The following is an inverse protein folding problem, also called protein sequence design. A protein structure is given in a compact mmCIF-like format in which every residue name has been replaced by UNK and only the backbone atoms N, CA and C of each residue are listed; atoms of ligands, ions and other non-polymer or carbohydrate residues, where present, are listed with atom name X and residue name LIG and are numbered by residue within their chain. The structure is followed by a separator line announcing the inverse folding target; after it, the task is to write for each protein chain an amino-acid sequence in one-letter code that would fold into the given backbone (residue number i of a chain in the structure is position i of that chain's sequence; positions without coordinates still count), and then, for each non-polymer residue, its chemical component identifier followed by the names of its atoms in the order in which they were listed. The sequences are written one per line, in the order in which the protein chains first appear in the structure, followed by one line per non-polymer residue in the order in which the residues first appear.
data_IF_641359299273
#
_entry.id   IF_641359299273
#
_cell.length_a   1.000
_cell.length_b   1.000
_cell.length_c   1.000
_cell.angle_alpha   90.00
_cell.angle_beta   90.00
_cell.angle_gamma   90.00
#
_symmetry.space_group_name_H-M   'P 1'
#
loop_
_entity.id
_entity.type
_entity.pdbx_description
1 polymer ?
#
# COMPACT_ATOMS: atom_id res chain seq x y z
N UNK A 1 2.60 -10.53 -0.83
CA UNK A 1 2.85 -10.29 0.43
C UNK A 1 1.21 -10.13 0.73
N UNK A 2 0.57 -10.18 1.76
CA UNK A 2 -0.72 -10.06 2.50
C UNK A 2 -0.75 -8.86 3.64
N UNK A 3 -1.45 -8.31 3.72
CA UNK A 3 -1.85 -7.65 4.85
C UNK A 3 -3.15 -8.33 5.78
N UNK A 4 -3.23 -7.94 6.88
CA UNK A 4 -4.93 -8.57 7.78
C UNK A 4 -5.89 -7.19 6.87
N UNK A 5 -7.08 -7.78 6.77
CA UNK A 5 -7.43 -6.47 6.29
C UNK A 5 -8.20 -5.56 6.92
N UNK A 6 -7.83 -5.59 8.84
CA UNK A 6 -7.64 -4.57 9.42
C UNK A 6 -6.70 -3.75 9.73
N UNK A 7 -5.65 -4.02 8.95
CA UNK A 7 -4.00 -3.00 8.70
C UNK A 7 -4.46 -2.33 7.48
N UNK A 8 -4.91 -3.43 6.40
CA UNK A 8 -5.08 -2.27 5.03
C UNK A 8 -6.38 -2.36 4.65
N UNK A 9 -6.79 -1.13 4.49
CA UNK A 9 -8.09 -0.40 3.94
C UNK A 9 -8.52 -0.48 2.93
N UNK A 10 -6.95 -0.35 1.84
CA UNK A 10 -7.39 -1.15 0.94
C UNK A 10 -7.84 -2.21 0.25
N UNK A 11 -7.92 -3.24 0.88
CA UNK A 11 -8.19 -4.66 0.49
C UNK A 11 -9.58 -4.20 0.44
N UNK A 12 -10.29 -5.09 -1.02
CA UNK A 12 -12.00 -5.25 -1.09
C UNK A 12 -12.02 -6.40 -0.55
N UNK A 13 -13.03 -6.38 0.10
CA UNK A 13 -13.64 -7.58 0.80
C UNK A 13 -14.82 -8.00 -0.08
N UNK A 14 -15.31 -9.37 -0.31
CA UNK A 14 -15.89 -10.22 -1.03
C UNK A 14 -16.69 -10.99 -0.95
N UNK A 15 -18.19 -11.05 -0.70
CA UNK A 15 -18.75 -11.49 -0.42
C UNK A 15 -19.51 -12.56 -1.45
N UNK A 16 -20.44 -13.95 -0.84
CA UNK A 16 -21.57 -14.13 -2.07
C UNK A 16 -22.24 -12.98 -2.41
N UNK A 17 -23.03 -12.40 -3.65
CA UNK A 17 -23.45 -11.69 -3.99
C UNK A 17 -25.25 -12.32 -3.09
N UNK A 18 -25.94 -11.10 -2.46
CA UNK A 18 -27.31 -11.52 -2.32
C UNK A 18 -28.21 -12.09 -3.60
N UNK A 19 -28.83 -13.14 -3.31
CA UNK A 19 -30.18 -13.54 -4.46
C UNK A 19 -30.76 -12.63 -5.05
N UNK A 20 -31.34 -11.63 -3.96
CA UNK A 20 -32.15 -10.22 -4.48
C UNK A 20 -31.58 -9.45 -5.43
N UNK A 21 -30.09 -9.59 -5.84
CA UNK A 21 -29.27 -8.84 -7.42
C UNK A 21 -29.13 -9.66 -8.27
N UNK A 22 -29.01 -9.26 -9.38
CA UNK A 22 -28.88 -9.70 -10.70
C UNK A 22 -27.27 -10.63 -11.00
N UNK A 23 -27.54 -11.79 -11.01
CA UNK A 23 -26.28 -12.63 -11.33
C UNK A 23 -25.76 -12.08 -12.68
N UNK A 24 -26.44 -11.94 -14.07
CA UNK A 24 -25.85 -11.81 -15.09
C UNK A 24 -25.04 -10.61 -15.28
N UNK A 25 -23.76 -10.50 -15.95
CA UNK A 25 -23.28 -9.63 -15.58
C UNK A 25 -21.81 -9.44 -14.58
N UNK A 26 -22.09 -10.33 -13.60
CA UNK A 26 -21.20 -10.09 -12.21
C UNK A 26 -19.67 -10.95 -13.14
N UNK A 27 -18.91 -9.95 -12.87
CA UNK A 27 -17.40 -9.67 -13.38
C UNK A 27 -16.72 -10.80 -12.32
N UNK A 28 -16.85 -11.59 -11.51
CA UNK A 28 -16.23 -12.47 -10.49
C UNK A 28 -15.77 -13.05 -11.38
N UNK A 29 -15.88 -14.04 -12.58
CA UNK A 29 -15.51 -14.66 -13.21
C UNK A 29 -13.73 -14.35 -13.55
N UNK A 30 -13.74 -12.49 -13.86
CA UNK A 30 -12.59 -12.16 -13.83
C UNK A 30 -11.54 -11.64 -12.99
N UNK A 31 -11.61 -12.24 -11.87
CA UNK A 31 -11.38 -11.99 -10.04
C UNK A 31 -10.92 -14.02 -9.45
N UNK A 32 -10.28 -14.12 -11.28
CA UNK A 32 -9.51 -15.69 -10.76
C UNK A 32 -8.13 -15.29 -10.36
N UNK A 33 -7.69 -15.76 -9.28
CA UNK A 33 -6.11 -16.02 -9.34
C UNK A 33 -5.67 -16.97 -9.00
N UNK A 34 -5.21 -17.77 -9.43
CA UNK A 34 -3.90 -19.05 -9.36
C UNK A 34 -3.29 -19.02 -8.46
N UNK A 35 -2.67 -17.85 -7.75
CA UNK A 35 -1.76 -17.54 -6.80
C UNK A 35 -2.46 -17.52 -5.42
N UNK A 36 -3.95 -17.26 -5.46
CA UNK A 36 -4.18 -17.07 -3.76
C UNK A 36 -3.96 -18.19 -3.00
N UNK A 37 -3.95 -17.13 -2.00
CA UNK A 37 -3.41 -17.53 -0.80
C UNK A 37 -4.83 -17.73 0.17
N UNK A 38 -5.15 -18.70 1.06
CA UNK A 38 -6.26 -19.32 1.41
C UNK A 38 -5.13 -19.82 2.85
N UNK A 39 -5.85 -18.44 3.95
CA UNK A 39 -6.15 -18.81 5.54
C UNK A 39 -7.60 -19.21 6.29
N UNK A 40 -7.87 -18.54 7.60
CA UNK A 40 -8.90 -18.69 8.17
C UNK A 40 -10.04 -17.30 7.62
N UNK A 41 -9.39 -16.44 7.25
CA UNK A 41 -10.10 -15.36 6.71
C UNK A 41 -11.02 -15.54 5.51
N UNK A 42 -9.89 -16.30 4.59
CA UNK A 42 -10.91 -16.59 3.42
C UNK A 42 -9.61 -16.75 2.46
N UNK A 43 -9.98 -16.68 0.99
CA UNK A 43 -9.12 -16.38 -0.18
C UNK A 43 -8.64 -15.06 -0.23
N UNK A 44 -7.54 -14.62 -0.17
CA UNK A 44 -6.35 -13.75 -0.38
C UNK A 44 -6.23 -13.89 -2.07
N UNK A 45 -5.85 -12.57 -2.47
CA UNK A 45 -6.29 -13.10 -4.24
C UNK A 45 -5.30 -11.26 -4.44
N UNK A 46 -4.85 -11.22 -5.25
CA UNK A 46 -4.17 -10.09 -6.28
C UNK A 46 -4.16 -9.93 -8.06
N UNK A 47 -5.37 -8.43 -7.73
CA UNK A 47 -5.49 -8.15 -9.07
C UNK A 47 -4.89 -7.28 -9.79
N UNK A 48 -4.15 -7.83 -10.97
CA UNK A 48 -2.57 -6.67 -11.42
C UNK A 48 -3.40 -5.91 -12.44
N UNK A 49 -3.05 -4.58 -11.97
CA UNK A 49 -4.08 -3.24 -13.17
C UNK A 49 -2.43 -2.76 -13.73
N UNK A 50 -2.05 -3.23 -14.82
CA UNK A 50 -0.72 -2.70 -15.20
C UNK A 50 0.17 -2.35 -13.87
N UNK A 51 0.67 -1.29 -13.47
CA UNK A 51 1.50 -1.31 -12.36
C UNK A 51 0.88 -0.88 -11.20
N UNK A 52 0.13 -1.92 -11.36
CA UNK A 52 -0.84 -1.29 -10.26
C UNK A 52 -1.68 -2.67 -9.50
N UNK A 53 -1.98 -2.83 -8.04
CA UNK A 53 -2.71 -3.92 -7.66
C UNK A 53 -3.99 -3.91 -6.89
N UNK A 54 -4.40 -4.65 -6.92
CA UNK A 54 -5.89 -4.75 -5.81
C UNK A 54 -5.91 -5.61 -5.02
N UNK A 55 -5.95 -5.60 -3.68
CA UNK A 55 -5.82 -6.52 -3.41
C UNK A 55 -7.49 -6.87 -2.81
N UNK A 56 -7.89 -8.60 -2.88
CA UNK A 56 -9.05 -8.85 -2.72
C UNK A 56 -8.92 -10.35 -1.29
N UNK A 57 -9.79 -9.68 -0.86
CA UNK A 57 -10.14 -10.88 0.23
C UNK A 57 -11.79 -11.39 -0.57
N UNK A 58 -11.52 -12.79 -0.33
CA UNK A 58 -13.09 -13.52 -0.56
C UNK A 58 -12.77 -14.31 0.49
N UNK A 59 -14.01 -13.55 1.50
CA UNK A 59 -14.67 -14.13 3.26
C UNK A 59 -14.90 -15.45 2.97
N UNK A 60 -14.36 -16.12 3.92
CA UNK A 60 -14.20 -17.48 4.17
C UNK A 60 -15.79 -18.11 4.55
N UNK A 61 -16.19 -19.35 3.78
CA UNK A 61 -17.45 -19.86 3.65
C UNK A 61 -18.16 -19.29 2.36
N UNK A 62 -17.51 -18.62 1.39
CA UNK A 62 -18.02 -17.77 0.62
C UNK A 62 -17.55 -18.97 -0.91
N UNK A 63 -18.98 -19.01 -1.64
CA UNK A 63 -18.35 -20.81 -3.04
C UNK A 63 -17.29 -20.07 -4.07
N UNK A 64 -16.63 -20.77 -4.32
CA UNK A 64 -15.81 -20.40 -5.59
C UNK A 64 -16.54 -20.91 -6.15
N UNK A 65 -16.49 -20.09 -7.68
CA UNK A 65 -17.48 -19.47 -8.86
C UNK A 65 -18.87 -19.44 -8.68
N UNK A 66 -18.81 -18.61 -7.70
CA UNK A 66 -20.94 -17.54 -7.44
C UNK A 66 -20.46 -16.27 -8.04
N UNK A 67 -21.35 -16.02 -8.05
CA UNK A 67 -21.34 -14.04 -8.44
C UNK A 67 -20.95 -13.79 -6.99
N UNK A 68 -19.85 -12.53 -6.64
CA UNK A 68 -19.50 -11.88 -5.69
C UNK A 68 -20.54 -10.67 -5.62
N UNK A 69 -20.18 -10.00 -3.94
CA UNK A 69 -20.66 -8.93 -4.52
C UNK A 69 -19.36 -8.17 -3.09
N UNK A 70 -18.89 -6.96 -3.56
CA UNK A 70 -18.05 -6.15 -2.67
C UNK A 70 -18.97 -5.62 -0.99
N UNK A 71 -18.08 -5.76 -0.06
CA UNK A 71 -18.13 -5.65 1.41
C UNK A 71 -17.94 -4.50 1.79
N UNK A 72 -18.49 -3.27 2.48
CA UNK A 72 -18.19 -2.53 3.02
C UNK A 72 -18.36 -2.20 4.56
N UNK A 73 -17.78 -2.62 5.20
CA UNK A 73 -18.36 -2.40 7.19
C UNK A 73 -18.57 -1.08 7.00
N UNK A 74 -19.94 -0.44 7.94
CA UNK A 74 -19.64 0.94 8.72
C UNK A 74 -19.09 1.03 10.00
N UNK A 75 -17.72 1.72 9.23
CA UNK A 75 -17.13 2.10 10.18
C UNK A 75 -16.31 3.55 9.82
N UNK A 76 -15.28 3.77 10.60
CA UNK A 76 -14.73 5.08 9.70
C UNK A 76 -13.85 4.96 8.80
N UNK A 77 -13.60 3.43 8.36
CA UNK A 77 -12.87 3.18 6.58
C UNK A 77 -13.33 2.94 5.94
N UNK A 78 -14.69 3.09 5.80
CA UNK A 78 -15.61 2.68 4.52
C UNK A 78 -15.22 3.46 3.26
N UNK A 79 -14.75 4.93 4.08
CA UNK A 79 -14.85 5.58 2.06
C UNK A 79 -13.10 5.03 1.85
N UNK A 80 -12.12 4.31 2.63
CA UNK A 80 -10.79 4.07 1.66
C UNK A 80 -11.50 3.16 1.31
N UNK A 81 -11.99 1.88 1.98
CA UNK A 81 -12.94 0.60 1.18
C UNK A 81 -13.78 1.31 -0.28
N UNK A 82 -14.44 2.20 -0.39
CA UNK A 82 -15.08 2.25 -1.21
C UNK A 82 -14.16 2.86 -2.50
N UNK A 83 -13.49 3.96 -2.09
CA UNK A 83 -12.35 4.12 -3.03
C UNK A 83 -11.47 2.66 -3.76
N UNK A 84 -11.20 2.04 -2.96
CA UNK A 84 -10.61 0.00 -3.72
C UNK A 84 -11.60 -0.21 -4.24
N UNK A 85 -13.09 -0.11 -4.06
CA UNK A 85 -14.00 -0.55 -4.97
C UNK A 85 -14.15 0.00 -6.01
N UNK A 86 -14.22 1.25 -5.83
CA UNK A 86 -14.32 2.21 -7.19
C UNK A 86 -13.19 1.56 -8.52
N UNK A 87 -11.86 1.73 -7.94
CA UNK A 87 -10.40 0.88 -8.49
C UNK A 87 -10.79 -0.04 -9.08
N UNK A 88 -11.60 -1.01 -8.38
CA UNK A 88 -11.99 -2.30 -8.68
C UNK A 88 -12.90 -2.27 -10.00
N UNK A 89 -13.82 -1.36 -9.56
CA UNK A 89 -14.77 -1.58 -10.77
C UNK A 89 -14.48 -1.35 -11.96
N UNK A 90 -13.35 -0.07 -12.10
CA UNK A 90 -12.94 0.79 -13.30
C UNK A 90 -12.04 -0.43 -13.54
N UNK A 91 -11.43 -1.00 -12.89
CA UNK A 91 -10.31 -2.13 -13.35
C UNK A 91 -11.12 -2.98 -14.17
N UNK A 92 -12.22 -3.66 -13.78
CA UNK A 92 -12.99 -4.81 -14.34
C UNK A 92 -13.96 -5.13 -15.57
N UNK A 93 -14.22 -3.40 -15.44
CA UNK A 93 -14.50 -2.77 -16.71
C UNK A 93 -13.57 -1.82 -17.96
N UNK A 94 -12.30 -2.39 -17.69
CA UNK A 94 -11.21 -1.87 -18.98
C UNK A 94 -11.14 -0.21 -18.72
N UNK A 95 -11.76 0.39 -17.67
CA UNK A 95 -11.71 2.13 -17.69
C UNK A 95 -10.32 2.01 -17.17
N UNK A 96 -9.87 3.53 -17.19
CA UNK A 96 -9.05 4.41 -16.35
C UNK A 96 -8.97 3.97 -14.74
N UNK A 97 -7.98 3.60 -14.10
CA UNK A 97 -7.83 3.61 -12.67
C UNK A 97 -6.88 4.04 -12.19
N UNK A 98 -7.49 4.96 -11.32
CA UNK A 98 -6.44 6.68 -10.67
C UNK A 98 -5.45 6.14 -9.63
N UNK A 99 -4.81 6.38 -9.59
CA UNK A 99 -3.58 6.00 -8.70
C UNK A 99 -3.83 5.91 -7.26
N UNK A 100 -3.03 5.11 -6.39
CA UNK A 100 -3.26 4.89 -5.04
C UNK A 100 -2.85 6.27 -4.18
N UNK A 101 -4.09 7.05 -3.62
CA UNK A 101 -4.09 8.00 -2.94
C UNK A 101 -3.16 8.08 -1.62
N UNK A 102 -3.30 6.60 -0.89
CA UNK A 102 -2.53 7.04 0.56
C UNK A 102 -1.38 7.83 0.67
N UNK A 103 -0.49 7.65 -0.60
CA UNK A 103 0.71 8.16 -0.57
C UNK A 103 0.96 8.82 -1.77
N UNK A 104 1.58 10.49 -1.63
CA UNK A 104 1.65 11.54 -2.65
C UNK A 104 3.37 10.72 -3.25
N UNK A 105 3.41 11.15 -4.13
CA UNK A 105 4.72 10.95 -5.17
C UNK A 105 6.11 11.73 -3.89
N UNK A 106 6.04 12.37 -3.56
CA UNK A 106 6.94 13.04 -2.58
C UNK A 106 7.28 12.10 -1.32
N UNK A 107 6.06 11.28 -0.26
CA UNK A 107 5.98 10.72 0.55
C UNK A 107 6.39 9.73 0.50
N UNK A 108 6.49 9.02 -0.78
CA UNK A 108 7.00 7.26 -1.67
C UNK A 108 8.32 7.85 -1.80
N UNK A 109 8.89 9.00 -2.28
CA UNK A 109 10.26 9.01 -2.37
C UNK A 109 10.92 9.11 -1.38
N UNK A 110 10.43 10.04 -0.08
CA UNK A 110 10.48 10.50 1.57
C UNK A 110 10.81 8.73 1.57
N UNK A 111 10.15 8.00 1.89
CA UNK A 111 9.96 6.69 2.70
C UNK A 111 11.58 6.06 2.14
N UNK A 112 11.51 6.14 0.68
CA UNK A 112 12.18 5.36 -0.12
C UNK A 112 13.83 5.52 0.51
N UNK A 113 13.81 7.06 0.37
CA UNK A 113 15.41 7.51 1.05
C UNK A 113 15.31 7.21 2.99
N UNK A 114 14.26 7.31 3.41
CA UNK A 114 14.28 6.83 4.76
C UNK A 114 14.80 5.11 4.69
N UNK A 115 14.20 4.49 3.93
CA UNK A 115 14.73 2.78 4.06
C UNK A 115 16.54 2.77 3.69
N UNK A 116 16.58 3.47 2.31
CA UNK A 116 18.08 3.49 2.13
C UNK A 116 18.93 3.94 3.10
N UNK A 117 18.33 5.02 3.31
CA UNK A 117 19.31 5.81 4.64
C UNK A 117 19.30 4.53 5.38
N UNK A 118 18.58 3.94 6.42
CA UNK A 118 18.48 2.96 7.31
C UNK A 118 19.04 1.88 7.14
N UNK A 119 19.03 1.26 5.86
CA UNK A 119 20.12 0.18 5.67
C UNK A 119 21.73 0.27 5.36
N UNK A 120 21.48 1.67 4.78
CA UNK A 120 23.02 2.07 4.93
C UNK A 120 23.69 2.21 6.19
N UNK A 121 22.85 2.60 7.10
CA UNK A 121 23.62 3.29 8.45
C UNK A 121 23.57 2.14 9.31
N UNK A 122 22.44 0.54 9.34
CA UNK A 122 22.51 -0.37 9.86
C UNK A 122 24.01 -1.21 9.45
N UNK A 123 24.74 -0.68 8.03
CA UNK A 123 25.50 -1.92 7.42
C UNK A 123 26.82 -0.72 7.71
N UNK A 124 26.90 0.09 8.72
CA UNK A 124 28.18 1.12 9.43
C UNK A 124 28.43 2.15 8.34
N UNK A 125 28.07 2.76 7.67
CA UNK A 125 28.17 3.99 6.59
C UNK A 125 27.99 4.92 7.84
N UNK A 126 28.11 6.24 7.76
CA UNK A 126 28.22 7.54 8.12
C UNK A 126 27.06 7.94 7.81
N UNK A 127 26.33 9.35 8.60
CA UNK A 127 26.08 9.88 7.67
C UNK A 127 26.21 10.58 6.60
N UNK A 128 27.20 11.02 6.28
CA UNK A 128 28.17 11.63 5.77
C UNK A 128 28.15 10.87 4.17
N UNK A 129 28.80 9.39 4.00
CA UNK A 129 28.61 8.50 3.26
C UNK A 129 26.85 8.63 2.99
N UNK A 130 25.98 8.26 3.61
CA UNK A 130 24.63 8.29 3.23
C UNK A 130 24.01 9.60 2.29
N UNK A 131 24.91 10.74 2.71
CA UNK A 131 24.58 12.21 2.21
C UNK A 131 24.71 11.90 0.82
N UNK A 132 26.38 11.74 0.51
CA UNK A 132 26.47 11.18 -0.76
C UNK A 132 26.14 10.34 -1.31
N UNK A 133 25.51 9.54 -1.17
CA UNK A 133 24.44 8.44 -2.04
C UNK A 133 23.50 9.27 -2.32
N UNK A 134 22.56 9.61 -1.90
CA UNK A 134 21.61 10.61 -1.37
C UNK A 134 21.73 12.06 -2.15
N UNK A 135 22.55 12.74 -2.04
CA UNK A 135 22.46 13.87 -2.62
C UNK A 135 23.79 14.22 -3.72
N UNK A 136 24.89 13.38 -3.78
CA UNK A 136 25.53 13.75 -4.54
C UNK A 136 27.06 14.25 -3.75
N UNK A 137 27.63 14.11 -4.04
CA UNK A 137 29.05 14.35 -3.32
C UNK A 137 29.33 16.03 -3.44
N UNK A 138 29.17 16.54 -4.44
CA UNK A 138 29.08 18.00 -4.82
C UNK A 138 28.63 18.85 -4.02
N UNK A 139 27.30 18.51 -3.57
CA UNK A 139 25.69 19.23 -2.83
C UNK A 139 26.92 19.05 -1.38
N UNK A 140 27.49 17.74 -0.77
CA UNK A 140 27.71 17.51 0.65
C UNK A 140 28.69 18.34 0.78
N UNK A 141 30.27 18.80 -0.34
CA UNK A 141 31.10 19.03 -0.03
C UNK A 141 31.17 20.89 -0.46
N UNK A 142 29.82 21.12 -0.98
CA UNK A 142 29.62 22.63 -0.79
C UNK A 142 29.81 23.38 0.49
N UNK A 143 29.23 22.80 1.50
CA UNK A 143 29.41 23.73 2.81
C UNK A 143 29.96 22.53 3.97
N UNK A 144 30.31 23.05 4.97
CA UNK A 144 31.18 22.17 6.02
C UNK A 144 30.10 21.29 6.55
N UNK A 145 30.41 20.18 6.70
CA UNK A 145 29.41 18.85 6.93
C UNK A 145 28.98 18.75 7.83
N UNK A 146 29.29 19.37 9.72
CA UNK A 146 29.32 20.02 10.59
C UNK A 146 27.84 21.05 11.01
N UNK A 147 27.85 21.85 9.85
CA UNK A 147 26.69 22.64 10.14
C UNK A 147 25.97 22.43 8.80
N UNK A 148 26.09 21.45 8.25
CA UNK A 148 25.05 21.44 6.36
C UNK A 148 23.85 21.09 6.70
N UNK A 149 22.62 21.57 6.37
CA UNK A 149 21.38 20.94 6.44
C UNK A 149 20.88 19.68 5.86
N UNK A 150 21.83 19.41 5.22
CA UNK A 150 21.65 18.16 4.66
C UNK A 150 22.29 16.57 5.92
N UNK A 151 23.26 17.21 6.97
CA UNK A 151 22.98 16.48 8.04
C UNK A 151 22.12 16.00 8.76
N UNK A 152 21.51 17.24 9.08
CA UNK A 152 20.28 17.31 9.81
C UNK A 152 19.20 16.09 8.86
N UNK A 153 18.84 16.19 7.79
CA UNK A 153 18.57 15.98 6.73
C UNK A 153 18.52 14.28 6.58
N UNK A 154 19.73 13.70 6.48
CA UNK A 154 20.09 12.35 6.83
C UNK A 154 20.07 11.79 8.59
N UNK A 155 20.09 12.83 9.19
CA UNK A 155 19.57 12.20 10.64
C UNK A 155 18.60 11.81 10.56
N UNK A 156 17.41 12.43 9.96
CA UNK A 156 16.01 12.68 10.08
C UNK A 156 15.57 11.54 8.95
N UNK A 157 15.90 10.90 8.40
CA UNK A 157 15.79 10.25 7.45
C UNK A 157 15.76 8.64 7.76
N UNK A 158 17.10 8.81 8.88
CA UNK A 158 17.17 7.31 9.15
C UNK A 158 16.89 7.44 10.52
N UNK A 159 16.37 8.59 11.68
CA UNK A 159 15.43 8.33 12.54
C UNK A 159 13.91 7.60 11.92
N UNK A 160 13.53 8.36 11.17
CA UNK A 160 11.99 8.25 10.26
C UNK A 160 12.29 6.60 10.18
N UNK A 161 12.99 6.34 9.34
CA UNK A 161 13.00 4.45 8.82
C UNK A 161 13.46 3.89 9.58
N UNK A 162 14.48 3.96 10.77
CA UNK A 162 13.81 3.11 12.08
C UNK A 162 12.09 3.24 12.47
N UNK A 163 11.73 4.21 12.85
CA UNK A 163 10.45 4.37 13.38
C UNK A 163 9.28 3.83 12.56
N UNK A 164 9.56 3.87 11.36
CA UNK A 164 8.98 2.72 10.36
C UNK A 164 8.85 1.46 10.29
N UNK A 165 10.51 0.80 10.69
CA UNK A 165 10.67 -0.65 11.19
C UNK A 165 10.09 -1.08 11.80
N UNK A 166 9.98 -0.53 13.04
CA UNK A 166 9.34 -0.67 14.69
C UNK A 166 8.01 -0.27 14.57
N UNK A 167 7.16 -0.15 13.50
CA UNK A 167 6.11 -0.55 13.25
C UNK A 167 4.96 0.59 12.81
N UNK A 168 5.82 1.62 12.02
CA UNK A 168 5.15 2.97 11.90
C UNK A 168 4.77 2.40 10.35
N UNK A 169 5.31 1.33 9.82
CA UNK A 169 4.38 1.18 8.22
C UNK A 169 3.65 0.94 8.53
N UNK A 170 2.70 0.13 9.30
CA UNK A 170 1.18 0.31 9.58
C UNK A 170 0.56 1.79 8.99
N UNK A 171 1.15 2.84 8.58
CA UNK A 171 0.26 3.89 8.75
C UNK A 171 0.41 4.22 7.28
N UNK A 172 1.23 3.46 6.76
CA UNK A 172 1.50 2.98 4.85
C UNK A 172 -0.10 2.56 4.37
N UNK A 173 -0.28 1.73 5.21
CA UNK A 173 -1.81 0.81 4.38
C UNK A 173 -3.21 1.29 4.73
N UNK A 174 -2.81 2.60 5.34
CA UNK A 174 -4.40 3.42 5.39
C UNK A 174 -4.27 4.83 5.09
N UNK A 175 -5.23 5.41 4.54
CA UNK A 175 -5.23 6.71 4.28
C UNK A 175 -5.33 7.54 5.65
N UNK A 176 -4.40 8.47 4.99
CA UNK A 176 -4.35 9.23 6.07
C UNK A 176 -5.14 10.57 6.50
N UNK A 177 -6.07 10.16 7.51
CA UNK A 177 -6.78 11.25 7.98
C UNK A 177 -6.54 12.61 8.56
N UNK A 178 -7.04 13.94 7.78
CA UNK A 178 -6.45 15.27 8.59
C UNK A 178 -7.73 15.03 9.46
N UNK A 179 -7.42 15.46 10.74
CA UNK A 179 -8.19 15.63 11.38
C UNK A 179 -8.11 17.04 11.62
#
# INVERSE_FOLDING_TARGET
MFWSVEADTSAVLLTQSPIVLPTAGNLSCELRDPAARSDEQGDHMVFAIGNQAIRLLRIAGTPSGTALAALVPLDADGFDRIDAIDRLLRALQGRAVADDRRLTPQQKRRHRQMLQATDGHLDGASYRDVAIVLFGSGRVTAEPWKTSPLRATVIGLVHGGRAMIEGGYRQLLRHRRKE
#
